data_IF_295065373011
#
_entry.id   IF_295065373011
#
_cell.length_a   1.000
_cell.length_b   1.000
_cell.length_c   1.000
_cell.angle_alpha   90.00
_cell.angle_beta   90.00
_cell.angle_gamma   90.00
#
_symmetry.space_group_name_H-M   'P 1'
#
loop_
_entity.id
_entity.type
_entity.pdbx_description
1 polymer ?
#
# COMPACT_ATOMS: atom_id res chain seq x y z
N UNK A 1 -5.97 4.07 4.38
CA UNK A 1 -6.69 3.44 5.60
C UNK A 1 -6.30 3.78 7.40
N UNK A 2 -7.02 4.05 8.04
CA UNK A 2 -6.69 4.94 9.39
C UNK A 2 -6.21 3.51 10.02
N UNK A 3 -4.87 3.74 10.94
CA UNK A 3 -4.48 2.84 11.80
C UNK A 3 -4.95 1.68 12.86
N UNK A 4 -6.37 2.64 12.94
CA UNK A 4 -7.03 1.23 13.56
C UNK A 4 -7.79 0.88 13.11
N UNK A 5 -8.29 0.95 11.92
CA UNK A 5 -9.14 -0.13 11.18
C UNK A 5 -9.07 -1.33 11.21
N UNK A 6 -10.03 -2.21 10.96
CA UNK A 6 -9.25 -3.57 11.30
C UNK A 6 -8.91 -4.64 10.15
N UNK A 7 -8.08 -5.65 10.20
CA UNK A 7 -7.44 -6.62 9.42
C UNK A 7 -8.68 -7.14 8.73
N UNK A 8 -10.02 -7.13 8.93
CA UNK A 8 -10.90 -7.07 7.88
C UNK A 8 -11.60 -6.03 6.81
N UNK A 9 -11.25 -4.73 7.70
CA UNK A 9 -11.80 -3.83 6.82
C UNK A 9 -10.44 -3.41 5.79
N UNK A 10 -9.16 -4.27 6.21
CA UNK A 10 -7.81 -3.81 5.19
C UNK A 10 -7.79 -4.98 3.71
N UNK A 11 -8.58 -6.23 4.26
CA UNK A 11 -8.95 -7.33 3.30
C UNK A 11 -10.02 -7.01 2.33
N UNK A 12 -10.96 -6.26 2.89
CA UNK A 12 -12.15 -5.70 1.90
C UNK A 12 -11.82 -4.81 1.04
N UNK A 13 -11.11 -3.51 1.02
CA UNK A 13 -10.26 -2.64 0.92
C UNK A 13 -9.52 -3.04 -0.35
N UNK A 14 -8.81 -4.08 -0.04
CA UNK A 14 -7.86 -4.78 -1.10
C UNK A 14 -8.29 -5.36 -1.78
N UNK A 15 -9.72 -6.48 -2.12
CA UNK A 15 -10.57 -6.48 -2.53
C UNK A 15 -11.43 -5.87 -3.48
N UNK A 16 -11.60 -4.50 -3.17
CA UNK A 16 -12.56 -3.54 -3.50
C UNK A 16 -11.83 -2.81 -4.63
N UNK A 17 -10.20 -2.46 -3.94
CA UNK A 17 -9.58 -1.75 -5.27
C UNK A 17 -8.42 -2.37 -6.11
N UNK A 18 -8.66 -3.60 -5.97
CA UNK A 18 -7.74 -4.51 -6.69
C UNK A 18 -6.38 -4.27 -6.96
N UNK A 19 -5.38 -3.02 -6.44
CA UNK A 19 -4.36 -2.50 -6.41
C UNK A 19 -3.47 -3.70 -5.98
N UNK A 20 -3.71 -4.47 -5.09
CA UNK A 20 -2.53 -5.31 -4.23
C UNK A 20 -2.02 -4.92 -3.31
N UNK A 21 -2.51 -3.70 -2.80
CA UNK A 21 -2.02 -3.01 -1.50
C UNK A 21 -3.20 -2.09 -0.70
N UNK A 22 -2.63 -1.78 0.42
CA UNK A 22 -3.75 -0.82 0.82
C UNK A 22 -2.78 0.20 1.89
N UNK A 23 -2.87 1.46 1.72
CA UNK A 23 -2.18 2.31 1.97
C UNK A 23 -2.76 2.57 4.32
N UNK A 24 -1.97 2.45 5.00
CA UNK A 24 -2.11 2.55 6.22
C UNK A 24 -1.58 4.20 6.41
N UNK A 25 -2.63 5.15 6.93
CA UNK A 25 -2.23 6.50 7.09
C UNK A 25 -2.74 6.88 9.33
N UNK A 26 -2.01 7.46 9.49
CA UNK A 26 -2.68 8.27 10.75
C UNK A 26 -3.19 9.42 10.46
N UNK A 27 -3.98 10.06 11.32
CA UNK A 27 -4.98 11.09 11.24
C UNK A 27 -4.35 12.61 10.76
N UNK A 28 -3.03 12.83 10.28
CA UNK A 28 -2.43 13.44 9.60
C UNK A 28 -2.46 12.95 7.67
N UNK A 29 -3.43 11.76 7.69
CA UNK A 29 -2.72 11.53 6.43
C UNK A 29 -1.19 11.05 6.14
N UNK A 30 -0.04 10.91 6.86
CA UNK A 30 0.85 10.61 6.74
C UNK A 30 0.63 9.03 6.48
N UNK A 31 1.63 8.33 5.43
CA UNK A 31 1.61 6.83 5.26
C UNK A 31 2.40 6.04 6.60
N UNK A 32 1.90 5.26 7.10
CA UNK A 32 2.35 4.46 7.83
C UNK A 32 2.95 3.05 7.90
N UNK A 33 2.36 3.02 6.39
CA UNK A 33 2.48 1.55 6.49
C UNK A 33 2.08 1.00 5.10
N UNK A 34 1.87 0.07 4.71
CA UNK A 34 1.25 -0.64 3.81
C UNK A 34 0.60 -2.05 4.04
N UNK A 35 -0.31 -2.51 4.10
CA UNK A 35 -1.01 -4.02 3.97
C UNK A 35 -1.62 -4.45 3.09
N UNK A 36 -1.63 -5.99 2.35
CA UNK A 36 -1.09 -6.73 1.24
C UNK A 36 -1.74 -7.83 1.80
N UNK A 37 -2.03 -8.99 0.47
CA UNK A 37 -2.36 -10.25 0.95
C UNK A 37 -1.56 -11.20 1.29
N UNK A 38 0.46 -11.01 0.91
CA UNK A 38 1.67 -11.04 2.04
C UNK A 38 1.38 -10.87 3.37
N UNK A 39 0.96 -9.92 4.06
CA UNK A 39 0.75 -9.49 5.28
C UNK A 39 -0.28 -10.00 5.76
N UNK A 40 -1.69 -10.37 5.24
CA UNK A 40 -2.74 -10.73 5.55
C UNK A 40 -2.31 -12.29 6.07
N UNK A 41 -1.60 -12.86 4.86
CA UNK A 41 -1.47 -14.60 5.02
C UNK A 41 -0.60 -14.91 6.30
N UNK A 42 0.34 -13.76 6.23
CA UNK A 42 1.57 -13.91 7.23
C UNK A 42 0.66 -13.88 8.81
N UNK A 43 -0.16 -12.87 8.79
CA UNK A 43 -1.20 -12.52 10.12
C UNK A 43 -2.08 -13.70 10.37
N UNK A 44 -2.27 -14.59 9.11
CA UNK A 44 -3.36 -15.18 9.34
C UNK A 44 -2.92 -16.86 10.23
N UNK A 45 -1.86 -18.00 9.61
CA UNK A 45 -0.91 -18.25 10.13
C UNK A 45 -0.10 -18.06 11.26
N UNK A 46 0.07 -16.81 11.60
CA UNK A 46 0.55 -16.12 12.92
C UNK A 46 -0.94 -16.55 13.97
N UNK A 47 -2.06 -16.93 13.57
CA UNK A 47 -3.00 -16.86 14.12
C UNK A 47 -3.94 -16.02 15.10
N UNK A 48 -3.34 -14.88 13.99
CA UNK A 48 -4.14 -13.37 13.96
C UNK A 48 -5.41 -12.95 13.52
N UNK A 49 -6.26 -12.29 14.94
CA UNK A 49 -7.86 -12.26 14.29
C UNK A 49 -7.79 -11.35 13.61
N UNK A 50 -8.99 -11.05 12.78
CA UNK A 50 -9.49 -10.11 11.66
C UNK A 50 -10.03 -9.02 12.26
N UNK A 51 -10.61 -8.87 13.46
CA UNK A 51 -10.88 -8.04 14.13
C UNK A 51 -9.49 -7.15 15.09
N UNK A 52 -8.27 -7.45 14.66
CA UNK A 52 -7.05 -6.77 15.39
C UNK A 52 -7.24 -5.57 14.84
N UNK A 53 -6.95 -4.02 14.91
CA UNK A 53 -5.99 -3.17 14.54
C UNK A 53 -5.15 -3.71 13.51
N UNK A 54 -5.08 -3.16 12.15
CA UNK A 54 -4.02 -3.36 11.01
C UNK A 54 -3.02 -2.88 11.09
N UNK A 55 -2.75 -1.81 11.96
CA UNK A 55 -1.22 -1.43 12.31
C UNK A 55 -0.42 -2.67 12.87
N UNK A 56 -1.23 -3.40 13.50
CA UNK A 56 0.05 -4.67 14.15
C UNK A 56 -0.51 -5.41 13.29
N UNK A 57 -0.83 -5.77 12.26
CA UNK A 57 -0.54 -6.25 10.73
C UNK A 57 -0.20 -6.13 9.29
N UNK A 58 0.26 -4.54 9.79
CA UNK A 58 0.55 -4.49 8.29
C UNK A 58 2.23 -4.64 8.35
N UNK A 59 3.07 -4.50 7.56
CA UNK A 59 3.76 -4.05 6.85
C UNK A 59 4.53 -2.03 7.51
N UNK A 60 5.26 -2.05 8.32
CA UNK A 60 5.39 -1.00 8.62
C UNK A 60 6.57 -0.10 7.91
N UNK A 61 6.13 1.13 7.81
CA UNK A 61 7.07 1.50 6.72
C UNK A 61 6.80 1.30 4.84
N UNK A 62 7.91 1.42 4.11
CA UNK A 62 7.55 0.86 2.94
C UNK A 62 7.99 2.10 1.86
N UNK A 63 7.97 1.34 0.90
CA UNK A 63 8.21 2.09 -0.25
C UNK A 63 7.17 3.20 -0.75
N UNK A 64 7.63 4.00 -0.82
CA UNK A 64 6.52 5.06 -1.23
C UNK A 64 7.17 5.75 -2.83
N UNK A 65 5.89 6.72 -3.40
CA UNK A 65 6.53 7.47 -4.41
C UNK A 65 6.26 8.77 -4.66
N UNK A 66 6.86 9.79 -4.99
CA UNK A 66 6.77 11.16 -4.74
C UNK A 66 5.23 11.51 -5.72
N UNK A 67 4.42 12.12 -5.63
CA UNK A 67 3.56 13.11 -6.67
C UNK A 67 3.91 13.30 -7.95
N UNK A 68 4.82 14.14 -7.87
CA UNK A 68 5.86 14.89 -8.86
C UNK A 68 7.15 13.75 -9.50
N UNK A 69 7.38 12.62 -9.05
CA UNK A 69 7.93 11.71 -9.86
C UNK A 69 7.41 11.25 -10.99
N UNK A 70 8.60 11.52 -11.97
CA UNK A 70 8.51 10.82 -13.39
C UNK A 70 7.75 9.22 -13.40
N UNK A 71 6.42 8.85 -13.87
CA UNK A 71 6.60 7.33 -13.93
C UNK A 71 7.19 6.79 -14.76
N UNK A 72 8.60 6.52 -15.37
CA UNK A 72 9.32 5.77 -15.69
C UNK A 72 10.32 5.85 -14.14
N UNK A 73 10.58 6.80 -13.32
CA UNK A 73 11.60 6.46 -12.40
C UNK A 73 10.68 5.90 -11.24
N UNK A 74 9.20 6.12 -11.18
CA UNK A 74 8.10 5.17 -10.30
C UNK A 74 8.26 3.94 -10.54
N UNK A 75 8.09 4.00 -12.18
CA UNK A 75 8.36 2.43 -12.61
C UNK A 75 9.51 1.34 -12.19
N UNK A 76 11.01 1.98 -12.37
CA UNK A 76 12.13 1.86 -11.54
C UNK A 76 12.11 1.48 -9.96
N UNK A 77 12.20 1.93 -9.38
CA UNK A 77 11.43 1.94 -7.92
C UNK A 77 10.72 0.90 -7.89
N UNK A 78 10.06 0.83 -8.51
CA UNK A 78 8.92 -0.62 -8.18
C UNK A 78 9.29 -2.09 -8.53
N UNK A 79 10.30 -1.93 -9.68
CA UNK A 79 10.67 -3.05 -10.38
C UNK A 79 12.27 -3.72 -9.46
N UNK A 80 13.16 -2.33 -8.95
CA UNK A 80 14.10 -2.62 -8.20
C UNK A 80 14.23 -3.01 -6.77
N UNK A 81 12.66 -2.91 -6.17
CA UNK A 81 12.35 -3.52 -4.75
C UNK A 81 11.61 -4.84 -5.04
N UNK A 82 11.36 -5.24 -6.28
CA UNK A 82 10.59 -6.24 -6.23
C UNK A 82 9.26 -5.94 -5.65
N UNK A 83 8.46 -5.09 -5.98
CA UNK A 83 7.04 -4.90 -5.42
C UNK A 83 6.24 -3.92 -6.50
N UNK A 84 4.65 -4.37 -7.01
CA UNK A 84 4.06 -4.18 -7.75
C UNK A 84 3.29 -3.07 -7.36
N UNK A 85 3.22 -2.47 -6.65
CA UNK A 85 2.33 -1.63 -6.15
C UNK A 85 3.14 -0.76 -4.76
N UNK A 86 3.11 0.60 -5.27
CA UNK A 86 3.08 1.92 -3.90
C UNK A 86 2.20 2.87 -3.40
N UNK A 87 2.40 3.05 -2.41
CA UNK A 87 1.42 4.35 -2.10
C UNK A 87 2.21 6.04 -2.75
N UNK A 88 1.54 6.45 -3.43
CA UNK A 88 1.57 7.71 -3.97
C UNK A 88 1.37 9.16 -2.82
N UNK A 89 2.53 10.04 -2.35
CA UNK A 89 3.29 10.88 -1.66
C UNK A 89 3.35 11.97 -2.32
N UNK A 90 2.47 13.19 -1.42
CA UNK A 90 2.99 14.69 -1.85
C UNK A 90 4.23 15.19 -1.24
N UNK A 91 4.96 15.99 -1.66
CA UNK A 91 6.25 16.70 -0.61
C UNK A 91 6.21 16.80 0.98
N UNK A 92 5.56 16.45 1.49
CA UNK A 92 4.91 16.47 3.16
C UNK A 92 4.61 14.88 3.52
N UNK A 93 4.44 13.57 2.34
CA UNK A 93 4.34 12.93 2.54
C UNK A 93 2.70 12.32 3.26
N UNK A 94 2.28 12.82 2.39
CA UNK A 94 0.77 13.07 3.03
C UNK A 94 0.22 12.22 1.56
N UNK A 95 -0.72 10.87 2.10
CA UNK A 95 -1.04 10.08 0.81
C UNK A 95 -1.92 10.88 -0.35
N UNK A 96 -1.22 10.72 -1.77
CA UNK A 96 -2.34 11.59 -2.04
C UNK A 96 -2.86 10.69 -3.69
N UNK A 97 -2.63 9.22 -3.22
CA UNK A 97 -2.94 8.10 -4.06
C UNK A 97 -2.08 6.92 -4.29
N UNK A 98 -2.54 5.79 -5.20
CA UNK A 98 -1.51 4.71 -5.24
C UNK A 98 -1.11 4.22 -6.90
N UNK A 99 -0.20 3.85 -6.99
CA UNK A 99 -0.12 3.25 -8.85
C UNK A 99 0.63 1.87 -8.69
N UNK A 100 0.10 0.83 -9.36
CA UNK A 100 0.41 -0.64 -9.56
C UNK A 100 1.39 -0.57 -10.85
N UNK A 101 2.27 -1.55 -11.11
CA UNK A 101 2.70 -1.85 -12.55
C UNK A 101 1.54 -1.89 -13.30
N UNK A 102 0.44 -2.85 -13.31
CA UNK A 102 -0.99 -2.57 -14.05
C UNK A 102 -1.27 -1.14 -14.65
N UNK A 103 -1.25 -0.24 -14.35
CA UNK A 103 -0.77 1.34 -14.42
C UNK A 103 -0.15 1.94 -15.48
N UNK A 104 1.02 1.27 -15.42
CA UNK A 104 2.03 1.35 -16.71
C UNK A 104 2.00 0.62 -17.10
N UNK A 105 1.58 -0.40 -17.73
CA UNK A 105 1.20 -1.24 -18.62
C UNK A 105 -0.16 -0.70 -19.67
N UNK A 106 -1.12 -0.10 -18.89
CA UNK A 106 -2.32 0.85 -19.45
C UNK A 106 -1.58 1.75 -19.96
N UNK A 107 -0.61 2.13 -19.51
CA UNK A 107 -0.32 3.87 -19.81
C UNK A 107 0.41 3.75 -21.15
N UNK A 108 1.18 2.45 -21.51
CA UNK A 108 1.91 2.11 -22.89
C UNK A 108 3.05 2.33 -22.28
N UNK A 109 4.00 2.49 -21.06
CA UNK A 109 4.97 3.28 -20.40
C UNK A 109 5.81 2.23 -20.44
N UNK A 110 5.20 0.69 -20.31
CA UNK A 110 5.92 -0.73 -20.48
C UNK A 110 5.17 -1.68 -21.57
#
# INVERSE_FOLDING_TARGET
MALTASVMDAMLELSRTGLGLVAVCDAQQQVQGVFTDGDLRRWLVGGGALTTPVNEAMTVGGTTLQSQSRAIDAKEILMKRKITAAPVVDENGKLTGAINLQDFYQAGII
#
